data_IF_281322318822
#
_entry.id   IF_281322318822
#
_cell.length_a   1.000
_cell.length_b   1.000
_cell.length_c   1.000
_cell.angle_alpha   90.00
_cell.angle_beta   90.00
_cell.angle_gamma   90.00
#
_symmetry.space_group_name_H-M   'P 1'
#
loop_
_entity.id
_entity.type
_entity.pdbx_description
1 polymer ?
#
# COMPACT_ATOMS: atom_id res chain seq x y z
N UNK A 1 34.35 37.59 -9.19
CA UNK A 1 33.74 36.34 -9.82
C UNK A 1 34.40 35.27 -9.15
N UNK A 2 33.56 34.53 -8.21
CA UNK A 2 34.18 33.79 -7.66
C UNK A 2 34.06 32.47 -8.82
N UNK A 3 34.48 31.52 -9.15
CA UNK A 3 34.34 30.29 -10.36
C UNK A 3 33.17 29.19 -9.08
N UNK A 4 32.25 29.18 -9.81
CA UNK A 4 31.47 27.97 -9.37
C UNK A 4 31.90 27.09 -10.09
N UNK A 5 32.67 25.92 -9.01
CA UNK A 5 32.86 24.90 -9.50
C UNK A 5 31.50 23.98 -9.77
N UNK A 6 31.33 22.95 -10.89
CA UNK A 6 30.36 22.19 -11.10
C UNK A 6 30.88 21.68 -9.71
N UNK A 7 30.05 21.55 -9.01
CA UNK A 7 29.53 20.50 -7.83
C UNK A 7 29.37 19.31 -8.36
N UNK A 8 29.68 18.07 -7.95
CA UNK A 8 29.87 16.60 -8.09
C UNK A 8 28.58 15.67 -8.00
N UNK A 9 28.01 15.93 -9.01
CA UNK A 9 26.38 15.58 -9.12
C UNK A 9 26.31 14.13 -8.50
N UNK A 10 26.13 14.15 -7.18
CA UNK A 10 26.12 13.05 -6.47
C UNK A 10 24.56 12.94 -6.26
N UNK A 11 24.16 11.82 -7.58
CA UNK A 11 22.78 11.65 -8.42
C UNK A 11 22.15 10.85 -7.19
N UNK A 12 22.76 10.37 -6.42
CA UNK A 12 22.10 9.39 -5.90
C UNK A 12 21.68 9.73 -4.01
N UNK A 13 21.26 11.10 -3.55
CA UNK A 13 21.09 11.96 -2.65
C UNK A 13 19.77 12.21 -3.30
N UNK A 14 18.80 11.67 -2.48
CA UNK A 14 17.46 12.84 -2.63
C UNK A 14 17.84 13.87 -2.35
N UNK A 15 17.20 14.82 -3.37
CA UNK A 15 17.53 16.35 -3.56
C UNK A 15 16.01 16.81 -4.17
N UNK A 16 15.52 17.23 -3.57
CA UNK A 16 14.05 17.35 -3.74
C UNK A 16 13.48 18.74 -4.87
N UNK A 17 12.86 18.44 -5.74
CA UNK A 17 12.31 19.36 -6.86
C UNK A 17 11.69 20.37 -6.61
N UNK A 18 10.45 20.15 -5.73
CA UNK A 18 9.78 21.02 -5.23
C UNK A 18 9.84 20.63 -3.56
N UNK A 19 10.08 21.79 -3.02
CA UNK A 19 10.00 21.45 -1.61
C UNK A 19 8.83 21.28 -0.69
N UNK A 20 8.99 20.17 -0.03
CA UNK A 20 7.89 19.08 0.57
C UNK A 20 6.95 18.24 -0.47
N UNK A 21 7.21 18.03 -2.29
CA UNK A 21 6.17 17.49 -2.64
C UNK A 21 7.03 16.15 -3.65
N UNK A 22 8.33 16.36 -4.35
CA UNK A 22 9.04 15.27 -4.24
C UNK A 22 10.69 15.22 -5.02
N UNK A 23 11.41 14.25 -4.58
CA UNK A 23 12.74 14.14 -4.68
C UNK A 23 12.86 14.23 -6.50
N UNK A 24 14.25 14.57 -6.89
CA UNK A 24 14.58 14.36 -8.36
C UNK A 24 14.60 13.02 -8.78
N UNK A 25 14.79 12.54 -9.44
CA UNK A 25 15.29 11.14 -9.66
C UNK A 25 16.37 10.47 -9.46
N UNK A 26 16.68 9.68 -8.35
CA UNK A 26 17.52 8.94 -7.13
C UNK A 26 17.34 7.26 -7.52
N UNK A 27 18.79 6.32 -7.83
CA UNK A 27 18.18 5.25 -7.61
C UNK A 27 18.55 4.37 -6.01
N UNK A 28 17.09 3.36 -6.12
CA UNK A 28 17.42 3.06 -4.59
C UNK A 28 18.49 2.33 -3.92
N UNK A 29 18.92 1.57 -5.06
CA UNK A 29 20.26 0.99 -4.92
C UNK A 29 21.39 1.72 -4.21
N UNK A 30 21.43 2.42 -4.96
CA UNK A 30 22.83 3.46 -4.59
C UNK A 30 22.25 4.28 -3.31
N UNK A 31 21.25 4.88 -3.43
CA UNK A 31 21.01 5.72 -2.34
C UNK A 31 20.83 4.50 -0.91
N UNK A 32 20.55 3.14 -0.66
CA UNK A 32 20.92 2.23 0.42
C UNK A 32 22.65 1.95 0.61
N UNK A 33 23.14 1.65 -0.25
CA UNK A 33 24.73 1.82 -0.39
C UNK A 33 25.36 3.08 0.24
N UNK A 34 25.14 4.57 0.05
CA UNK A 34 25.66 5.65 0.40
C UNK A 34 25.20 5.60 1.80
N UNK A 35 24.21 4.98 2.67
CA UNK A 35 23.58 5.05 3.76
C UNK A 35 24.37 3.69 4.46
N UNK A 36 24.35 2.72 3.80
CA UNK A 36 25.25 1.48 4.45
C UNK A 36 26.81 2.12 4.99
N UNK A 37 27.46 2.93 3.63
CA UNK A 37 28.99 3.34 3.76
C UNK A 37 29.15 4.62 4.68
N UNK A 38 27.80 5.28 4.87
CA UNK A 38 28.13 6.56 5.81
C UNK A 38 27.58 5.79 7.85
N UNK A 39 26.68 5.07 7.73
CA UNK A 39 26.31 4.34 8.77
C UNK A 39 27.44 3.58 9.71
N UNK A 40 27.38 3.40 10.91
CA UNK A 40 27.92 2.55 11.24
C UNK A 40 27.52 0.89 11.76
N UNK A 41 27.69 -0.08 11.78
CA UNK A 41 27.09 -1.08 11.76
C UNK A 41 26.08 -1.17 12.71
N UNK A 42 26.30 -0.39 13.93
CA UNK A 42 25.38 -0.55 14.80
C UNK A 42 24.11 0.14 14.86
N UNK A 43 24.06 1.32 14.12
CA UNK A 43 23.18 2.14 13.55
C UNK A 43 21.81 1.71 12.84
N UNK A 44 21.93 0.56 12.08
CA UNK A 44 21.26 -0.28 11.32
C UNK A 44 20.91 -1.77 12.17
N UNK A 45 21.72 -1.93 13.27
CA UNK A 45 21.77 -3.59 13.23
C UNK A 45 20.58 -4.18 14.27
N UNK A 46 19.67 -5.20 13.93
CA UNK A 46 18.32 -5.53 14.83
C UNK A 46 18.91 -5.91 16.41
N UNK A 47 20.09 -6.03 16.69
CA UNK A 47 20.09 -6.31 17.62
C UNK A 47 20.41 -5.59 19.02
N UNK A 48 19.82 -5.66 19.97
CA UNK A 48 19.66 -4.69 21.36
C UNK A 48 21.31 -4.66 21.81
N UNK A 49 21.75 -3.82 22.18
CA UNK A 49 23.12 -3.56 23.11
C UNK A 49 22.33 -3.73 24.27
N UNK A 50 23.27 -4.46 25.02
CA UNK A 50 22.91 -4.38 26.44
C UNK A 50 23.17 -3.19 27.46
N UNK A 51 22.50 -2.74 28.71
CA UNK A 51 22.52 -1.42 28.68
C UNK A 51 23.63 -0.87 29.49
N UNK A 52 24.50 -1.81 29.68
CA UNK A 52 26.23 -1.50 30.20
C UNK A 52 26.72 -1.16 29.39
N UNK A 53 26.93 -1.53 28.06
CA UNK A 53 27.55 -0.84 26.92
C UNK A 53 27.54 0.15 26.38
N UNK A 54 25.70 0.08 26.70
CA UNK A 54 25.02 1.11 26.30
C UNK A 54 25.48 2.39 26.41
N UNK A 55 25.32 2.43 27.99
CA UNK A 55 25.48 3.47 29.31
C UNK A 55 27.17 3.56 29.09
N UNK A 56 27.90 2.57 28.83
CA UNK A 56 29.07 3.02 28.69
C UNK A 56 29.50 3.97 27.19
N UNK A 57 29.12 4.04 25.95
CA UNK A 57 28.67 4.18 24.68
C UNK A 57 28.53 5.61 25.16
N UNK A 58 27.36 5.82 25.54
CA UNK A 58 26.73 6.99 25.88
C UNK A 58 27.33 7.90 26.85
N UNK A 59 28.29 7.43 27.67
CA UNK A 59 29.36 8.41 28.69
C UNK A 59 30.43 9.06 28.11
N UNK A 60 30.88 7.89 27.32
CA UNK A 60 31.90 8.43 26.30
C UNK A 60 31.72 9.53 25.34
N UNK A 61 30.53 9.32 24.84
CA UNK A 61 30.23 10.05 23.39
C UNK A 61 29.42 11.61 24.22
N UNK A 62 29.17 11.55 25.44
CA UNK A 62 28.47 12.46 25.71
C UNK A 62 29.94 13.22 26.72
N UNK A 63 30.77 12.85 26.99
CA UNK A 63 31.84 13.09 27.75
C UNK A 63 31.64 13.13 29.70
N UNK A 64 30.94 12.58 29.78
CA UNK A 64 30.29 12.38 30.87
C UNK A 64 31.22 11.44 32.25
N UNK A 65 31.50 12.23 33.26
CA UNK A 65 32.01 11.55 34.30
C UNK A 65 30.90 9.97 34.91
N UNK A 66 31.86 8.92 35.73
CA UNK A 66 30.96 7.93 36.37
C UNK A 66 29.72 8.29 37.42
N UNK A 67 30.31 9.45 37.86
CA UNK A 67 29.22 10.18 39.04
C UNK A 67 27.91 10.63 38.13
N UNK A 68 28.30 11.43 37.40
CA UNK A 68 27.42 11.83 36.59
C UNK A 68 26.19 10.81 35.59
N UNK A 69 26.94 9.77 34.68
CA UNK A 69 26.08 8.74 34.80
C UNK A 69 25.54 7.98 35.56
N UNK A 70 25.97 7.73 37.27
CA UNK A 70 24.79 6.89 37.92
C UNK A 70 24.05 8.19 38.23
N UNK A 71 24.06 9.11 38.02
CA UNK A 71 23.01 9.96 39.05
C UNK A 71 22.32 10.24 37.66
N UNK A 72 22.52 10.20 36.39
CA UNK A 72 21.66 10.07 35.55
C UNK A 72 20.61 8.63 35.16
N UNK A 73 21.62 7.81 35.49
CA UNK A 73 20.82 6.49 35.58
C UNK A 73 19.45 6.24 36.63
N UNK A 74 20.08 6.74 37.38
CA UNK A 74 19.01 6.76 38.29
C UNK A 74 17.56 7.99 38.50
N UNK A 75 18.00 9.09 37.91
CA UNK A 75 16.82 9.94 37.25
C UNK A 75 16.27 9.31 36.62
N UNK A 76 16.54 9.14 35.04
CA UNK A 76 16.08 8.69 34.18
C UNK A 76 15.53 7.64 34.10
N UNK A 77 15.50 6.45 35.56
CA UNK A 77 14.96 4.99 35.53
C UNK A 77 13.20 4.66 35.28
N UNK A 78 13.05 3.88 35.36
CA UNK A 78 11.57 3.56 35.10
C UNK A 78 10.78 3.87 36.53
N UNK A 79 11.46 3.56 37.53
CA UNK A 79 11.02 3.63 38.52
C UNK A 79 11.05 5.95 39.06
N UNK A 80 11.81 6.36 38.49
CA UNK A 80 11.92 7.92 38.96
C UNK A 80 10.36 8.36 37.61
N UNK A 81 10.04 7.66 37.02
CA UNK A 81 8.62 7.96 36.07
C UNK A 81 7.71 7.94 36.31
N UNK A 82 7.97 6.55 37.58
CA UNK A 82 6.13 6.62 38.60
C UNK A 82 5.95 7.38 39.42
N UNK A 83 4.58 8.37 38.46
CA UNK A 83 4.34 9.52 39.17
C UNK A 83 3.22 9.46 40.46
N UNK A 84 3.05 7.74 41.09
CA UNK A 84 2.39 7.04 41.92
C UNK A 84 2.60 6.30 42.82
N UNK A 85 2.34 5.93 43.40
CA UNK A 85 2.61 4.97 44.99
C UNK A 85 2.96 3.63 44.63
N UNK A 86 4.16 2.88 44.91
CA UNK A 86 3.95 1.28 44.60
C UNK A 86 2.64 0.71 44.98
N UNK A 87 2.04 -0.23 44.07
CA UNK A 87 0.72 -1.03 44.07
C UNK A 87 -0.70 0.03 44.11
N UNK A 88 -0.32 0.95 42.90
CA UNK A 88 -1.45 1.69 42.84
C UNK A 88 -1.69 1.12 41.07
N UNK A 89 -2.32 0.81 41.04
CA UNK A 89 -2.70 0.56 39.54
C UNK A 89 -3.87 1.85 39.07
N UNK A 90 -2.93 2.59 38.41
CA UNK A 90 -3.31 3.51 37.40
C UNK A 90 -4.04 3.52 36.19
N UNK A 91 -4.91 3.69 35.62
CA UNK A 91 -5.36 3.59 34.31
C UNK A 91 -4.58 5.11 33.42
N UNK A 92 -4.15 4.04 32.24
CA UNK A 92 -3.00 5.09 31.85
C UNK A 92 -3.27 5.87 30.68
N UNK A 93 -5.21 5.48 30.08
CA UNK A 93 -5.90 5.78 29.51
C UNK A 93 -6.80 7.04 29.91
N UNK A 94 -6.36 7.44 31.55
CA UNK A 94 -6.76 8.91 31.73
C UNK A 94 -6.16 9.96 31.65
N UNK A 95 -6.26 10.83 31.16
CA UNK A 95 -5.57 12.56 31.28
C UNK A 95 -5.89 13.12 32.62
N UNK A 96 -4.94 13.69 33.27
CA UNK A 96 -5.54 14.25 34.28
C UNK A 96 -6.19 15.65 33.97
N UNK A 97 -6.88 16.11 35.41
CA UNK A 97 -7.21 17.13 35.50
C UNK A 97 -6.65 18.44 34.87
N UNK A 98 -6.61 19.37 34.17
CA UNK A 98 -6.00 20.44 34.02
C UNK A 98 -4.31 20.08 33.85
N UNK A 99 -4.20 19.20 32.35
CA UNK A 99 -2.67 18.60 31.94
C UNK A 99 -1.81 19.79 31.39
N UNK A 100 -1.10 20.32 32.04
CA UNK A 100 -0.03 21.52 31.80
C UNK A 100 1.26 20.92 30.45
N UNK A 101 0.89 19.75 29.99
CA UNK A 101 1.49 19.07 28.69
C UNK A 101 0.96 19.33 27.27
N UNK A 102 1.33 20.26 26.34
CA UNK A 102 0.51 19.99 25.34
C UNK A 102 0.08 18.49 24.96
N UNK A 103 1.13 17.52 24.71
CA UNK A 103 0.95 16.21 24.48
C UNK A 103 -0.52 15.98 25.08
N UNK A 104 -0.55 15.83 26.52
CA UNK A 104 -1.70 15.49 27.61
C UNK A 104 -3.05 16.48 26.65
N UNK A 105 -2.90 17.35 26.86
CA UNK A 105 -4.31 18.24 26.14
C UNK A 105 -4.48 17.63 24.40
N UNK A 106 -3.53 17.50 23.41
CA UNK A 106 -3.92 16.94 22.37
C UNK A 106 -4.66 15.54 22.49
N UNK A 107 -4.16 14.61 23.23
CA UNK A 107 -4.33 13.49 23.59
C UNK A 107 -5.92 13.43 24.15
N UNK A 108 -6.67 14.53 25.08
CA UNK A 108 -7.76 14.55 25.76
C UNK A 108 -8.63 15.38 24.73
N UNK A 109 -7.89 16.35 23.67
CA UNK A 109 -8.80 16.67 22.22
C UNK A 109 -9.29 15.49 21.58
N UNK A 110 -8.61 14.40 21.25
CA UNK A 110 -8.43 13.09 20.59
C UNK A 110 -9.29 12.10 21.09
N UNK A 111 -9.30 12.21 22.41
CA UNK A 111 -10.16 11.26 22.89
C UNK A 111 -11.35 12.11 23.00
N UNK A 112 -11.84 12.91 23.31
CA UNK A 112 -12.99 14.00 23.30
C UNK A 112 -13.77 13.80 22.19
N UNK A 113 -13.08 14.09 21.05
CA UNK A 113 -13.22 14.09 19.51
C UNK A 113 -13.87 12.45 19.67
N UNK A 114 -12.90 11.37 20.00
CA UNK A 114 -13.54 10.11 19.61
C UNK A 114 -14.80 9.71 20.18
N UNK A 115 -14.92 10.02 21.50
CA UNK A 115 -15.97 10.12 22.34
C UNK A 115 -17.46 10.49 22.00
N UNK A 116 -17.10 11.77 21.37
CA UNK A 116 -18.13 12.84 20.52
C UNK A 116 -18.40 11.86 19.17
N UNK A 117 -17.48 11.02 18.19
CA UNK A 117 -17.86 10.78 17.11
C UNK A 117 -18.32 8.92 18.01
N UNK A 118 -19.68 9.12 17.38
CA UNK A 118 -20.87 7.67 17.49
C UNK A 118 -20.06 6.80 16.47
N UNK A 119 -18.91 6.39 16.50
CA UNK A 119 -18.08 5.31 15.51
C UNK A 119 -17.90 4.43 16.63
N UNK A 120 -19.07 3.35 16.07
CA UNK A 120 -19.16 1.78 16.60
C UNK A 120 -18.11 1.49 15.40
N UNK A 121 -16.62 1.00 16.29
CA UNK A 121 -15.90 0.45 15.57
C UNK A 121 -16.47 -1.24 14.75
N UNK A 122 -16.65 -1.32 13.45
CA UNK A 122 -16.98 -2.91 13.19
C UNK A 122 -15.88 -3.37 13.28
N UNK A 123 -16.08 -4.34 12.96
CA UNK A 123 -15.40 -5.94 12.87
C UNK A 123 -14.25 -5.48 12.12
N UNK A 124 -14.38 -5.15 10.44
CA UNK A 124 -13.54 -5.11 10.01
C UNK A 124 -12.28 -3.84 10.29
N UNK A 125 -12.80 -3.47 11.09
CA UNK A 125 -11.42 -2.18 11.68
C UNK A 125 -10.97 -2.42 13.18
N UNK A 126 -11.51 -3.88 13.33
CA UNK A 126 -11.02 -4.75 14.47
C UNK A 126 -9.95 -5.31 13.78
N UNK A 127 -10.36 -6.43 12.82
CA UNK A 127 -9.03 -7.19 11.76
C UNK A 127 -7.87 -6.50 11.69
N UNK A 128 -8.57 -5.18 10.81
CA UNK A 128 -7.50 -4.41 10.61
C UNK A 128 -6.08 -3.78 11.71
N UNK A 129 -6.83 -3.77 12.31
CA UNK A 129 -6.31 -3.12 13.75
C UNK A 129 -5.29 -4.33 14.14
N UNK A 130 -5.61 -5.91 14.21
CA UNK A 130 -5.33 -7.10 14.75
C UNK A 130 -4.08 -7.03 13.83
N UNK A 131 -4.06 -7.18 12.32
CA UNK A 131 -3.56 -7.50 11.22
C UNK A 131 -1.78 -6.56 11.39
N UNK A 132 -2.57 -5.51 11.36
CA UNK A 132 -1.55 -4.31 12.30
C UNK A 132 -0.47 -4.83 13.28
N UNK A 133 -1.29 -5.28 14.38
CA UNK A 133 -0.35 -5.42 15.90
C UNK A 133 0.70 -6.97 15.55
N UNK A 134 0.07 -7.60 14.58
CA UNK A 134 0.78 -8.76 14.02
C UNK A 134 2.25 -8.65 13.63
N UNK A 135 2.19 -7.58 13.13
CA UNK A 135 3.21 -7.00 12.09
C UNK A 135 4.71 -6.57 12.77
N UNK A 136 4.15 -4.93 14.07
CA UNK A 136 4.98 -4.70 14.43
C UNK A 136 6.06 -5.33 15.19
N UNK A 137 7.34 -5.00 15.20
CA UNK A 137 8.41 -5.77 15.83
C UNK A 137 8.63 -7.37 15.71
N UNK A 138 7.72 -8.04 14.51
CA UNK A 138 7.37 -9.07 14.58
C UNK A 138 9.21 -9.50 14.23
N UNK A 139 9.41 -10.74 14.63
CA UNK A 139 10.79 -11.36 14.35
C UNK A 139 10.58 -13.02 13.74
N UNK A 140 11.14 -13.27 13.12
CA UNK A 140 11.01 -14.62 12.01
C UNK A 140 11.66 -15.88 13.24
N UNK A 141 11.34 -17.11 13.72
CA UNK A 141 11.82 -18.25 14.49
C UNK A 141 12.55 -18.35 13.83
N UNK A 142 12.46 -18.46 11.78
CA UNK A 142 13.95 -19.37 11.60
C UNK A 142 14.72 -18.26 10.93
N UNK A 143 15.66 -18.34 11.26
CA UNK A 143 17.13 -17.05 10.75
C UNK A 143 17.48 -17.01 9.08
N UNK A 144 16.94 -17.86 8.21
CA UNK A 144 16.52 -17.46 6.84
C UNK A 144 15.47 -16.67 6.81
N UNK A 145 14.45 -16.10 6.73
CA UNK A 145 12.90 -15.87 7.16
C UNK A 145 13.80 -14.72 7.19
N UNK A 146 14.37 -13.57 8.14
CA UNK A 146 14.79 -12.82 8.68
C UNK A 146 15.36 -11.89 7.68
N UNK A 147 14.89 -10.50 7.56
CA UNK A 147 14.78 -9.51 7.05
C UNK A 147 16.73 -9.26 6.98
N UNK A 148 17.43 -8.89 6.07
CA UNK A 148 19.04 -8.67 6.11
C UNK A 148 18.90 -7.15 7.02
N UNK A 149 20.19 -7.39 7.88
CA UNK A 149 20.34 -6.06 7.85
C UNK A 149 20.67 -5.14 6.92
N UNK A 150 20.87 -3.74 7.10
CA UNK A 150 20.63 -2.57 5.94
C UNK A 150 19.99 -3.05 4.39
N UNK A 151 18.91 -3.70 5.18
CA UNK A 151 17.91 -3.80 3.74
C UNK A 151 16.92 -2.86 3.32
N UNK A 152 16.53 -2.23 2.70
CA UNK A 152 14.78 -1.39 2.35
C UNK A 152 14.09 -1.61 2.22
N UNK A 153 13.26 -0.66 2.89
CA UNK A 153 12.01 -0.86 2.60
C UNK A 153 11.78 0.12 2.26
N UNK A 154 10.43 0.18 1.19
CA UNK A 154 9.48 0.70 0.34
C UNK A 154 7.99 0.60 1.01
N UNK A 155 7.33 2.36 1.45
CA UNK A 155 6.10 2.54 1.23
C UNK A 155 5.62 2.73 0.18
N UNK A 156 4.61 1.93 -0.69
CA UNK A 156 3.99 1.95 -1.98
C UNK A 156 2.46 2.51 -1.84
N UNK A 157 2.09 3.63 -2.15
CA UNK A 157 0.30 3.91 -2.34
C UNK A 157 0.03 3.54 -3.74
N UNK A 158 -1.12 2.22 -3.92
CA UNK A 158 -1.43 1.92 -5.16
C UNK A 158 -3.50 2.90 -5.26
N UNK A 159 -3.79 3.60 -6.01
CA UNK A 159 -4.49 4.32 -5.87
C UNK A 159 -5.84 3.69 -6.95
N UNK A 160 -6.76 3.72 -7.08
CA UNK A 160 -8.05 3.52 -7.60
C UNK A 160 -7.93 3.69 -9.44
N UNK A 161 -8.43 2.75 -9.74
CA UNK A 161 -8.20 2.71 -11.58
C UNK A 161 -8.67 4.25 -11.69
N UNK A 162 -8.22 4.82 -12.57
CA UNK A 162 -8.41 6.18 -13.64
C UNK A 162 -9.85 6.01 -13.99
N UNK A 163 -10.59 4.91 -14.37
CA UNK A 163 -11.53 4.76 -14.80
C UNK A 163 -12.97 4.86 -13.48
N UNK A 164 -12.57 4.81 -11.93
CA UNK A 164 -13.19 5.58 -10.88
C UNK A 164 -13.26 6.48 -10.39
N UNK A 165 -13.73 7.89 -11.26
CA UNK A 165 -13.66 8.97 -10.81
C UNK A 165 -13.84 9.13 -9.73
N UNK A 166 -15.07 9.21 -8.86
CA UNK A 166 -15.18 9.04 -7.50
C UNK A 166 -13.80 8.90 -6.53
N UNK A 167 -12.68 8.19 -6.76
CA UNK A 167 -11.73 8.25 -6.25
C UNK A 167 -10.34 8.80 -6.52
N UNK A 168 -10.48 9.31 -7.60
CA UNK A 168 -9.44 9.90 -8.25
C UNK A 168 -8.35 10.96 -7.25
N UNK A 169 -8.94 11.46 -6.50
CA UNK A 169 -8.16 12.22 -5.92
C UNK A 169 -8.42 12.02 -3.98
N UNK A 170 -8.79 11.27 -3.15
CA UNK A 170 -8.83 11.41 -2.45
C UNK A 170 -7.95 10.47 -1.36
N UNK A 171 -7.82 9.34 -1.65
CA UNK A 171 -7.36 8.37 -1.23
C UNK A 171 -6.85 7.17 -1.98
N UNK A 172 -5.28 6.74 -1.44
CA UNK A 172 -4.91 5.46 -2.02
C UNK A 172 -6.24 4.03 -1.62
N UNK A 173 -5.98 3.75 -2.89
CA UNK A 173 -7.32 2.24 -2.83
C UNK A 173 -6.47 1.26 -1.70
N UNK A 174 -4.92 1.34 -1.58
CA UNK A 174 -4.16 0.39 -0.73
C UNK A 174 -2.55 0.78 -0.70
N UNK A 175 -2.09 0.43 0.54
CA UNK A 175 -0.51 1.07 0.77
C UNK A 175 0.08 -0.45 1.03
N UNK A 176 1.14 -0.77 0.56
CA UNK A 176 1.91 -1.64 0.56
C UNK A 176 2.96 -1.31 1.24
N UNK A 177 3.99 -2.04 1.83
CA UNK A 177 5.13 -2.36 2.63
C UNK A 177 5.98 -2.97 1.97
N UNK A 178 7.05 -3.26 0.93
CA UNK A 178 7.74 -3.98 0.39
C UNK A 178 9.10 -3.65 0.54
N UNK A 179 10.02 -4.77 0.62
CA UNK A 179 11.57 -4.76 0.51
C UNK A 179 11.68 -4.23 -0.96
N UNK A 180 13.36 -3.98 -1.03
CA UNK A 180 14.26 -3.93 -2.10
C UNK A 180 14.49 -4.98 -3.16
N UNK A 181 14.76 -5.99 -2.03
CA UNK A 181 14.33 -7.10 -3.02
C UNK A 181 13.42 -7.70 -3.43
N UNK A 182 12.34 -7.13 -3.34
CA UNK A 182 10.85 -7.81 -4.34
C UNK A 182 10.81 -7.49 -5.89
N UNK A 183 10.64 -8.48 -6.51
CA UNK A 183 10.75 -7.91 -8.03
C UNK A 183 9.56 -6.73 -8.27
N UNK A 184 9.37 -6.25 -9.47
CA UNK A 184 8.36 -5.66 -9.52
C UNK A 184 7.27 -6.81 -10.25
N UNK A 185 7.07 -7.87 -10.63
CA UNK A 185 5.75 -8.78 -10.51
C UNK A 185 5.78 -8.62 -9.15
N UNK A 186 6.31 -9.13 -8.12
CA UNK A 186 6.03 -9.46 -6.53
C UNK A 186 4.87 -8.24 -6.19
N UNK A 187 5.18 -6.66 -6.62
CA UNK A 187 4.12 -5.41 -6.84
C UNK A 187 3.32 -5.72 -7.60
N UNK A 188 2.79 -6.20 -8.71
CA UNK A 188 2.12 -6.85 -9.53
C UNK A 188 0.85 -7.44 -8.52
N UNK A 189 1.22 -8.86 -8.96
CA UNK A 189 0.62 -10.09 -7.72
C UNK A 189 -0.01 -9.29 -6.62
N UNK A 190 0.84 -8.70 -5.54
CA UNK A 190 0.13 -7.69 -4.50
C UNK A 190 -1.23 -7.08 -4.58
N UNK A 191 -1.15 -6.11 -5.96
CA UNK A 191 -2.22 -5.18 -6.11
C UNK A 191 -3.76 -6.02 -6.47
N UNK A 192 -4.57 -5.65 -5.51
CA UNK A 192 -6.18 -6.47 -5.27
C UNK A 192 -7.24 -5.59 -6.47
N UNK A 193 -6.71 -5.36 -7.72
CA UNK A 193 -7.40 -4.65 -8.69
C UNK A 193 -8.92 -5.54 -8.86
N UNK A 194 -9.96 -4.54 -8.59
CA UNK A 194 -11.06 -5.40 -8.56
C UNK A 194 -11.51 -5.85 -10.32
N UNK A 195 -10.88 -5.33 -11.35
CA UNK A 195 -11.19 -5.29 -12.90
C UNK A 195 -10.08 -7.17 -12.95
N UNK A 196 -9.30 -7.20 -12.04
CA UNK A 196 -9.01 -8.65 -11.99
C UNK A 196 -9.79 -9.78 -11.83
N UNK A 197 -10.99 -9.06 -11.15
CA UNK A 197 -11.97 -10.14 -10.71
C UNK A 197 -13.35 -10.14 -12.00
N UNK A 198 -13.47 -9.15 -12.38
CA UNK A 198 -14.61 -9.14 -13.53
C UNK A 198 -14.63 -9.87 -14.22
N UNK A 199 -15.86 -10.35 -14.86
CA UNK A 199 -15.95 -11.59 -15.92
C UNK A 199 -16.68 -10.39 -17.26
N UNK A 200 -15.91 -11.19 -18.16
CA UNK A 200 -15.89 -9.90 -19.54
C UNK A 200 -17.30 -11.13 -20.43
N UNK A 201 -18.15 -10.15 -20.60
CA UNK A 201 -19.53 -10.83 -21.54
C UNK A 201 -20.65 -10.60 -21.17
N UNK A 202 -21.66 -10.67 -22.04
CA UNK A 202 -22.80 -10.47 -21.94
C UNK A 202 -23.39 -12.11 -22.21
N UNK A 203 -24.42 -11.88 -20.89
CA UNK A 203 -24.90 -13.40 -20.54
C UNK A 203 -26.55 -13.40 -20.39
N UNK A 204 -27.49 -12.56 -20.89
CA UNK A 204 -28.75 -12.38 -20.89
C UNK A 204 -29.37 -13.41 -20.91
N UNK A 205 -28.68 -14.38 -22.18
CA UNK A 205 -29.23 -15.53 -22.61
C UNK A 205 -28.98 -16.57 -22.34
N UNK A 206 -28.14 -16.70 -21.89
CA UNK A 206 -27.30 -17.85 -21.11
C UNK A 206 -26.45 -17.88 -19.72
N UNK A 207 -27.24 -17.24 -18.55
CA UNK A 207 -27.04 -16.77 -17.46
C UNK A 207 -26.17 -18.07 -16.88
N UNK A 208 -26.41 -19.33 -16.80
CA UNK A 208 -26.08 -20.06 -15.74
C UNK A 208 -24.46 -20.56 -17.26
N UNK A 209 -23.95 -20.21 -18.35
CA UNK A 209 -23.03 -20.09 -18.54
C UNK A 209 -21.72 -18.88 -18.09
N UNK A 210 -22.09 -18.26 -17.88
CA UNK A 210 -21.17 -17.39 -16.98
C UNK A 210 -19.57 -17.54 -16.79
N UNK A 211 -18.86 -17.51 -16.82
CA UNK A 211 -17.71 -18.75 -16.30
C UNK A 211 -17.70 -18.21 -15.08
N UNK A 212 -16.74 -18.99 -14.86
CA UNK A 212 -15.93 -19.06 -13.49
C UNK A 212 -14.39 -18.85 -13.28
N UNK A 213 -14.12 -18.54 -14.45
CA UNK A 213 -12.96 -17.38 -15.05
C UNK A 213 -12.96 -16.05 -14.63
N UNK A 214 -11.95 -15.16 -14.18
CA UNK A 214 -11.51 -13.86 -14.08
C UNK A 214 -10.54 -13.42 -14.88
N UNK A 215 -10.86 -12.08 -15.43
CA UNK A 215 -10.28 -10.88 -16.45
C UNK A 215 -8.67 -11.84 -15.74
N UNK A 216 -8.19 -11.71 -14.37
CA UNK A 216 -6.70 -11.65 -14.69
C UNK A 216 -6.11 -13.20 -15.39
N UNK A 217 -7.03 -14.21 -15.43
CA UNK A 217 -6.71 -15.52 -16.08
C UNK A 217 -6.51 -15.14 -17.37
N UNK A 218 -7.63 -14.54 -18.72
CA UNK A 218 -7.42 -14.43 -19.62
C UNK A 218 -6.49 -12.85 -20.22
N UNK A 219 -6.45 -12.02 -19.62
CA UNK A 219 -5.89 -10.70 -19.75
C UNK A 219 -4.38 -10.24 -18.77
N UNK A 220 -3.36 -11.25 -19.08
CA UNK A 220 -2.35 -11.73 -18.19
C UNK A 220 -1.16 -10.51 -18.79
N UNK A 221 -1.71 -9.37 -19.75
CA UNK A 221 -0.62 -8.50 -20.01
C UNK A 221 -1.03 -7.49 -18.55
N UNK A 222 0.44 -6.79 -18.42
CA UNK A 222 0.64 -5.63 -17.53
C UNK A 222 2.05 -5.07 -17.59
N UNK A 223 2.00 -3.47 -17.43
CA UNK A 223 3.50 -3.10 -17.20
C UNK A 223 3.11 -1.99 -15.89
N UNK A 224 4.29 -1.51 -15.64
CA UNK A 224 4.51 -0.43 -15.05
C UNK A 224 5.54 0.72 -15.74
N UNK A 225 5.11 1.82 -15.46
CA UNK A 225 6.07 2.61 -16.19
C UNK A 225 6.58 3.79 -15.11
N UNK A 226 8.11 3.71 -14.77
CA UNK A 226 8.79 4.49 -13.89
C UNK A 226 10.00 5.04 -15.09
N UNK A 227 9.95 6.85 -14.65
CA UNK A 227 10.89 7.39 -15.63
C UNK A 227 11.58 6.93 -16.17
N UNK A 228 10.52 6.74 -17.53
CA UNK A 228 10.87 6.80 -18.99
C UNK A 228 11.24 5.21 -19.38
N UNK A 229 11.47 4.51 -18.50
CA UNK A 229 11.00 2.87 -18.88
C UNK A 229 9.87 1.98 -18.62
N UNK A 230 9.20 0.89 -19.32
CA UNK A 230 8.03 0.54 -19.72
C UNK A 230 8.57 -1.04 -19.21
N UNK A 231 8.11 -1.81 -18.35
CA UNK A 231 8.55 -2.85 -17.23
C UNK A 231 7.20 -3.90 -17.48
N UNK A 232 7.81 -4.41 -18.19
CA UNK A 232 6.51 -4.96 -19.31
C UNK A 232 6.14 -6.79 -18.57
N UNK A 233 5.06 -7.16 -17.91
CA UNK A 233 5.09 -8.87 -17.37
C UNK A 233 4.82 -9.23 -19.30
N UNK A 234 6.13 -10.33 -18.50
CA UNK A 234 6.84 -11.52 -19.48
C UNK A 234 6.70 -12.78 -19.41
N UNK A 235 6.02 -13.28 -17.75
CA UNK A 235 6.50 -14.28 -17.23
C UNK A 235 5.58 -15.74 -17.70
N UNK A 236 4.51 -14.82 -18.60
CA UNK A 236 3.64 -15.77 -19.48
C UNK A 236 3.71 -15.89 -20.96
N UNK A 237 3.78 -17.07 -21.61
CA UNK A 237 3.70 -17.08 -23.00
C UNK A 237 2.08 -16.13 -23.45
N UNK A 238 1.21 -15.82 -22.57
CA UNK A 238 0.16 -14.91 -23.61
C UNK A 238 0.40 -13.66 -23.23
N UNK A 239 1.04 -13.59 -22.42
CA UNK A 239 1.56 -12.10 -21.96
C UNK A 239 2.05 -10.95 -23.59
N UNK A 240 1.23 -10.05 -23.86
CA UNK A 240 1.54 -9.18 -24.69
C UNK A 240 2.39 -8.04 -24.31
N UNK A 241 3.01 -7.52 -25.21
CA UNK A 241 3.45 -5.95 -24.54
C UNK A 241 2.69 -4.82 -25.43
N UNK A 242 1.99 -4.71 -24.42
CA UNK A 242 0.76 -3.47 -24.78
C UNK A 242 1.60 -2.44 -24.38
N UNK A 243 2.87 -1.92 -24.01
CA UNK A 243 3.39 -1.02 -23.97
C UNK A 243 3.55 -0.44 -25.23
N UNK A 244 4.20 -1.34 -26.29
CA UNK A 244 3.92 -0.77 -27.50
C UNK A 244 3.37 0.39 -28.07
N UNK A 245 2.09 0.21 -28.29
CA UNK A 245 1.16 1.15 -28.48
C UNK A 245 1.82 2.45 -28.25
N UNK A 246 1.54 2.79 -26.68
CA UNK A 246 2.21 4.49 -26.68
C UNK A 246 3.75 4.57 -27.12
N UNK A 247 4.64 3.72 -27.05
CA UNK A 247 5.50 3.90 -27.64
C UNK A 247 5.80 4.31 -29.03
N UNK A 248 5.03 3.91 -29.61
CA UNK A 248 4.88 4.27 -31.33
C UNK A 248 4.59 5.43 -31.00
N UNK A 249 3.22 5.51 -30.60
CA UNK A 249 2.24 6.76 -30.70
C UNK A 249 3.37 8.21 -30.30
N UNK A 250 4.06 7.95 -29.00
CA UNK A 250 5.32 8.67 -28.34
C UNK A 250 6.22 9.16 -29.89
N UNK A 251 6.78 8.42 -30.77
CA UNK A 251 7.63 8.53 -31.36
C UNK A 251 7.16 8.93 -32.60
N UNK A 252 6.01 9.00 -33.26
CA UNK A 252 5.30 9.55 -34.00
C UNK A 252 5.03 11.28 -33.90
N UNK A 253 5.20 11.42 -32.26
CA UNK A 253 4.75 12.70 -31.87
C UNK A 253 6.36 13.39 -31.18
N UNK A 254 7.37 13.07 -32.35
CA UNK A 254 8.59 13.40 -31.58
C UNK A 254 8.76 13.58 -29.56
N UNK A 255 8.09 12.32 -28.85
CA UNK A 255 8.78 12.43 -27.38
C UNK A 255 9.87 11.81 -27.16
N UNK A 256 10.71 12.14 -26.19
CA UNK A 256 11.75 11.06 -25.61
C UNK A 256 11.35 9.77 -26.24
N UNK A 257 12.27 8.66 -26.60
CA UNK A 257 12.52 7.27 -26.99
C UNK A 257 12.06 6.77 -25.42
N UNK A 258 11.23 5.67 -25.09
CA UNK A 258 11.58 5.06 -24.14
C UNK A 258 12.06 3.78 -24.22
N UNK A 259 12.27 3.69 -23.20
CA UNK A 259 13.12 2.01 -22.74
C UNK A 259 12.50 1.06 -22.20
N UNK A 260 12.19 0.09 -22.12
CA UNK A 260 11.38 -1.15 -21.83
C UNK A 260 12.57 -2.46 -21.40
N UNK A 261 11.82 -2.82 -20.57
CA UNK A 261 12.43 -3.86 -19.30
C UNK A 261 11.43 -5.14 -18.53
N UNK A 262 11.83 -6.20 -18.42
CA UNK A 262 10.78 -7.47 -17.98
C UNK A 262 10.83 -7.11 -16.29
N UNK A 263 9.45 -7.02 -15.78
CA UNK A 263 9.22 -6.52 -14.40
C UNK A 263 9.68 -7.78 -13.34
N UNK A 264 9.53 -9.24 -13.63
CA UNK A 264 10.12 -10.40 -13.51
C UNK A 264 11.79 -10.41 -12.60
N UNK A 265 12.42 -9.67 -14.03
CA UNK A 265 13.77 -9.50 -13.87
C UNK A 265 14.06 -8.10 -13.10
N UNK A 266 13.42 -7.29 -12.43
CA UNK A 266 13.58 -6.32 -12.19
C UNK A 266 13.36 -5.88 -10.55
N UNK A 267 14.26 -5.57 -9.46
CA UNK A 267 14.11 -5.56 -8.29
C UNK A 267 13.54 -4.20 -7.83
N UNK A 268 12.93 -3.95 -6.88
CA UNK A 268 12.63 -2.65 -6.51
C UNK A 268 13.91 -1.55 -6.56
N UNK A 269 14.57 -2.20 -5.87
CA UNK A 269 16.45 -1.73 -5.25
C UNK A 269 16.98 -0.97 -6.55
N UNK A 270 16.29 -1.69 -7.57
CA UNK A 270 17.09 -1.64 -9.05
C UNK A 270 16.19 -0.11 -10.07
N UNK A 271 15.40 0.28 -9.05
CA UNK A 271 14.45 1.47 -9.82
C UNK A 271 15.23 2.63 -9.55
N UNK A 272 14.93 3.53 -10.51
CA UNK A 272 15.33 5.27 -10.50
C UNK A 272 13.81 5.42 -10.30
N UNK A 273 13.98 6.14 -9.65
CA UNK A 273 12.16 6.94 -8.84
C UNK A 273 12.42 8.69 -8.44
N UNK A 274 11.44 9.06 -8.15
CA UNK A 274 11.62 10.11 -7.31
C UNK A 274 10.23 9.88 -6.67
N UNK A 275 10.47 10.15 -4.93
CA UNK A 275 9.72 10.20 -4.03
C UNK A 275 8.46 10.65 -4.22
N UNK A 276 7.15 10.36 -3.74
CA UNK A 276 6.07 11.46 -3.81
C UNK A 276 5.47 11.56 -5.50
N UNK A 277 6.21 11.29 -6.33
CA UNK A 277 5.88 11.01 -7.46
C UNK A 277 4.93 10.14 -8.02
N UNK A 278 3.49 10.46 -9.24
CA UNK A 278 2.81 9.21 -9.56
C UNK A 278 3.73 8.87 -10.69
N UNK A 279 3.95 7.60 -10.76
CA UNK A 279 3.85 6.50 -11.97
C UNK A 279 2.49 6.04 -12.08
N UNK A 280 2.84 4.55 -13.11
CA UNK A 280 1.54 4.64 -13.55
C UNK A 280 1.91 2.54 -13.64
N UNK A 281 1.08 1.93 -12.92
CA UNK A 281 0.60 0.52 -13.64
C UNK A 281 -0.57 1.02 -14.32
N UNK A 282 -0.35 -0.15 -15.65
CA UNK A 282 -1.68 -0.44 -16.81
C UNK A 282 -1.53 -2.31 -16.19
N UNK A 283 -2.78 -2.47 -16.84
CA UNK A 283 -2.90 -3.79 -16.63
C UNK A 283 -4.16 -4.19 -17.77
N UNK A 284 -4.60 -5.30 -18.18
CA UNK A 284 -5.85 -5.60 -19.07
C UNK A 284 -5.69 -4.68 -20.62
N UNK A 285 -4.98 -3.99 -20.57
CA UNK A 285 -4.82 -2.83 -21.15
C UNK A 285 -5.36 -1.68 -21.37
N UNK A 286 -6.47 -1.30 -20.27
CA UNK A 286 -6.94 -0.06 -20.31
C UNK A 286 -7.31 0.55 -18.57
N UNK A 287 -6.78 -0.56 -17.86
CA UNK A 287 -6.87 -0.45 -16.14
C UNK A 287 -5.70 0.47 -15.75
N UNK A 288 -5.59 1.38 -15.71
CA UNK A 288 -4.38 2.35 -15.50
C UNK A 288 -4.93 2.74 -13.58
N UNK A 289 -3.49 2.62 -12.59
CA UNK A 289 -3.59 3.34 -11.77
C UNK A 289 -2.23 3.90 -11.48
N UNK A 290 -2.70 4.67 -9.85
CA UNK A 290 -1.41 5.70 -9.55
C UNK A 290 -0.10 5.30 -8.97
N UNK A 291 0.46 4.76 -8.76
CA UNK A 291 1.25 3.98 -8.20
C UNK A 291 2.40 5.00 -7.37
N UNK A 292 2.85 5.82 -6.13
CA UNK A 292 3.16 6.66 -5.29
C UNK A 292 4.57 5.90 -4.77
N UNK A 293 5.48 6.20 -4.42
CA UNK A 293 6.48 5.73 -3.49
C UNK A 293 6.39 6.44 -3.10
N UNK A 294 6.19 6.68 -1.29
CA UNK A 294 6.11 7.93 -0.90
C UNK A 294 7.44 7.90 0.64
N UNK A 295 7.67 6.63 0.56
CA UNK A 295 9.23 6.52 1.56
C UNK A 295 9.88 5.42 1.09
N UNK A 296 11.06 5.75 1.48
CA UNK A 296 12.33 4.55 0.70
C UNK A 296 13.68 4.48 2.05
N UNK A 297 13.49 3.47 3.13
CA UNK A 297 14.57 3.55 4.16
C UNK A 297 15.12 2.60 4.41
N UNK A 298 15.99 2.60 5.06
CA UNK A 298 16.55 1.53 5.65
C UNK A 298 15.53 0.33 6.81
N UNK A 299 15.66 -0.80 6.76
CA UNK A 299 14.73 -1.76 7.72
C UNK A 299 15.39 -1.44 8.94
N UNK A 300 14.50 -0.90 10.18
CA UNK A 300 14.53 -0.80 11.38
C UNK A 300 14.19 -1.85 12.45
N UNK A 301 14.67 -1.80 13.36
CA UNK A 301 14.36 -3.10 14.64
C UNK A 301 13.09 -3.40 14.83
N UNK A 302 12.49 -2.37 14.78
CA UNK A 302 10.84 -2.19 15.36
C UNK A 302 9.95 -2.87 13.92
N UNK A 303 10.41 -3.14 13.10
CA UNK A 303 9.64 -3.25 11.61
C UNK A 303 9.46 -5.06 11.78
N UNK A 304 8.13 -5.38 10.94
CA UNK A 304 8.46 -7.01 10.62
C UNK A 304 9.07 -7.19 9.96
N UNK A 305 10.63 -8.07 10.79
CA UNK A 305 11.49 -8.29 10.47
C UNK A 305 11.43 -10.06 9.66
N UNK A 306 10.40 -10.32 9.48
CA UNK A 306 9.95 -11.97 9.05
C UNK A 306 9.53 -11.85 7.54
N UNK A 307 10.24 -11.68 6.79
CA UNK A 307 10.45 -11.31 5.21
C UNK A 307 9.17 -12.47 4.60
N UNK A 308 8.52 -13.35 5.07
CA UNK A 308 7.14 -14.80 4.74
C UNK A 308 6.23 -13.84 5.01
N UNK A 309 5.91 -12.23 5.41
CA UNK A 309 4.76 -11.38 5.63
C UNK A 309 4.52 -10.45 4.34
N UNK A 310 5.31 -10.14 3.92
CA UNK A 310 5.46 -9.23 3.15
C UNK A 310 5.37 -9.72 1.82
N UNK A 311 4.33 -9.28 0.90
CA UNK A 311 4.43 -7.90 1.18
C UNK A 311 3.53 -7.90 1.92
N UNK A 312 3.71 -6.34 3.16
CA UNK A 312 3.02 -6.07 3.95
C UNK A 312 1.54 -4.90 3.92
N UNK A 313 0.52 -5.73 3.59
CA UNK A 313 -1.07 -4.78 3.47
C UNK A 313 -0.70 -3.67 4.24
N UNK A 314 -0.80 -2.30 4.66
CA UNK A 314 -0.40 -1.76 5.98
C UNK A 314 -1.89 -0.63 5.96
N UNK A 315 -2.87 -0.10 4.48
CA UNK A 315 -3.72 0.10 4.43
C UNK A 315 -4.89 -0.26 3.09
N UNK A 316 -6.06 -0.11 3.03
CA UNK A 316 -6.61 -0.67 2.38
C UNK A 316 -8.04 0.21 2.67
N UNK A 317 -8.21 0.82 1.57
CA UNK A 317 -9.68 1.71 1.64
C UNK A 317 -10.82 0.36 1.24
N UNK A 318 -11.88 1.05 2.26
CA UNK A 318 -12.84 0.10 2.53
C UNK A 318 -14.18 0.81 1.52
N UNK A 319 -14.65 -0.19 0.63
CA UNK A 319 -15.85 0.19 -0.25
C UNK A 319 -16.88 -0.17 0.48
N UNK A 320 -18.21 1.03 0.35
CA UNK A 320 -19.23 0.63 0.74
C UNK A 320 -19.84 -1.18 -0.32
N UNK A 321 -20.21 -2.49 -0.02
CA UNK A 321 -20.71 -3.25 -0.63
C UNK A 321 -22.28 -2.58 -1.34
N UNK A 322 -22.01 -2.90 -2.59
CA UNK A 322 -23.15 -2.68 -3.62
C UNK A 322 -24.55 -4.09 -3.35
N UNK A 323 -25.86 -3.47 -2.75
CA UNK A 323 -26.61 -4.54 -2.88
C UNK A 323 -27.50 -4.27 -3.86
N UNK A 324 -28.06 -5.08 -4.03
CA UNK A 324 -29.57 -5.45 -5.04
C UNK A 324 -30.16 -4.60 -5.37
N UNK A 325 -30.72 -3.54 -5.94
CA UNK A 325 -32.00 -2.39 -6.01
C UNK A 325 -32.87 -2.91 -5.96
N UNK A 326 -33.47 -4.44 -5.67
CA UNK A 326 -34.69 -4.79 -5.92
C UNK A 326 -35.06 -5.48 -3.92
N UNK A 327 -34.06 -6.11 -3.96
CA UNK A 327 -34.14 -6.92 -2.01
C UNK A 327 -33.71 -6.45 -1.20
N UNK A 328 -32.43 -5.46 -1.88
CA UNK A 328 -31.75 -4.48 -0.55
C UNK A 328 -31.19 -5.65 0.63
N UNK A 329 -30.82 -6.63 0.33
CA UNK A 329 -30.51 -7.50 1.29
C UNK A 329 -29.23 -7.81 0.64
N UNK A 330 -29.22 -8.78 -0.20
CA UNK A 330 -28.23 -9.48 -1.18
C UNK A 330 -27.26 -8.53 -1.79
N UNK A 331 -25.55 -9.08 -1.55
CA UNK A 331 -25.01 -8.01 -2.49
C UNK A 331 -25.11 -8.67 -4.67
N UNK A 332 -25.00 -7.18 -4.93
CA UNK A 332 -25.44 -7.29 -6.53
C UNK A 332 -24.27 -8.26 -7.16
N UNK A 333 -24.92 -8.93 -8.48
CA UNK A 333 -24.64 -10.13 -9.05
C UNK A 333 -24.43 -9.70 -10.63
N UNK A 334 -25.13 -9.05 -10.78
CA UNK A 334 -25.67 -8.87 -12.20
C UNK A 334 -26.06 -7.33 -12.20
N UNK A 335 -25.54 -6.65 -13.33
CA UNK A 335 -25.74 -5.36 -13.77
C UNK A 335 -26.44 -5.78 -14.74
N UNK A 336 -27.67 -5.08 -15.26
CA UNK A 336 -28.35 -5.11 -16.28
C UNK A 336 -28.29 -3.59 -16.94
N UNK A 337 -28.41 -3.83 -18.25
CA UNK A 337 -29.24 -2.13 -19.27
C UNK A 337 -30.02 -2.57 -20.53
N UNK A 338 -30.62 -1.52 -20.70
CA UNK A 338 -31.71 -1.82 -21.41
C UNK A 338 -32.73 -2.67 -20.78
N UNK A 339 -32.92 -2.67 -19.80
CA UNK A 339 -33.77 -3.33 -18.99
C UNK A 339 -35.03 -2.85 -18.60
N UNK A 340 -36.18 -3.34 -19.37
CA UNK A 340 -37.54 -2.44 -19.01
C UNK A 340 -38.65 -3.07 -17.94
N UNK A 341 -38.43 -3.62 -17.43
CA UNK A 341 -38.18 -4.41 -16.04
C UNK A 341 -37.75 -3.68 -14.65
N UNK A 342 -36.15 -3.30 -15.11
CA UNK A 342 -35.66 -2.76 -14.29
C UNK A 342 -35.75 -0.97 -13.86
N UNK A 343 -35.72 -0.71 -12.45
CA UNK A 343 -36.16 0.82 -11.70
C UNK A 343 -35.43 2.24 -12.37
N UNK A 344 -33.99 1.39 -13.06
CA UNK A 344 -32.73 2.11 -13.15
C UNK A 344 -32.14 1.53 -14.14
N UNK A 345 -31.42 2.32 -14.77
CA UNK A 345 -30.30 1.94 -15.80
C UNK A 345 -29.06 2.80 -15.82
N UNK A 346 -27.96 1.85 -15.36
CA UNK A 346 -27.80 0.30 -14.77
C UNK A 346 -28.45 0.18 -13.91
N UNK A 347 -29.16 -1.34 -13.91
CA UNK A 347 -29.57 -1.75 -12.36
C UNK A 347 -28.50 -2.95 -11.91
N UNK A 348 -28.64 -3.18 -10.70
CA UNK A 348 -28.07 -4.42 -10.31
C UNK A 348 -28.83 -5.29 -9.30
N UNK A 349 -28.73 -6.64 -9.62
CA UNK A 349 -29.57 -7.58 -9.25
C UNK A 349 -28.68 -8.35 -8.45
N UNK A 350 -29.38 -9.06 -7.27
CA UNK A 350 -28.49 -10.00 -6.95
C UNK A 350 -29.08 -11.49 -7.83
N UNK A 351 -28.38 -12.91 -7.28
CA UNK A 351 -28.84 -13.23 -8.26
C UNK A 351 -30.21 -14.04 -8.39
N UNK A 352 -30.80 -14.32 -7.33
CA UNK A 352 -32.13 -14.47 -6.88
C UNK A 352 -33.31 -13.64 -7.55
N UNK A 353 -32.99 -11.94 -7.38
CA UNK A 353 -34.02 -11.36 -8.14
C UNK A 353 -34.12 -11.08 -9.58
N UNK A 354 -32.47 -11.04 -9.90
CA UNK A 354 -31.92 -11.45 -11.73
C UNK A 354 -33.26 -12.74 -12.02
N UNK A 355 -32.75 -13.57 -11.49
CA UNK A 355 -33.82 -15.27 -12.42
C UNK A 355 -35.17 -14.74 -12.10
N UNK A 356 -35.97 -14.11 -11.03
CA UNK A 356 -37.01 -13.93 -10.71
C UNK A 356 -37.84 -12.73 -11.51
N UNK A 357 -37.17 -11.98 -11.79
CA UNK A 357 -37.51 -10.96 -12.40
C UNK A 357 -37.59 -11.03 -14.43
N UNK A 358 -36.83 -11.48 -14.70
CA UNK A 358 -35.86 -12.05 -16.02
C UNK A 358 -36.50 -13.54 -16.75
N UNK A 359 -36.77 -14.07 -16.19
CA UNK A 359 -36.76 -15.69 -16.61
C UNK A 359 -37.83 -15.70 -16.03
N UNK A 360 -39.04 -16.64 -16.92
CA UNK A 360 -39.56 -17.94 -16.96
C UNK A 360 -39.42 -18.70 -15.70
N UNK A 361 -40.71 -20.02 -15.68
CA UNK A 361 -39.83 -21.21 -14.38
C UNK A 361 -39.33 -22.12 -15.82
N UNK A 362 -39.02 -22.26 -16.64
CA UNK A 362 -38.93 -23.11 -17.68
C UNK A 362 -37.36 -22.46 -18.29
N UNK A 363 -36.82 -21.01 -17.55
CA UNK A 363 -35.42 -20.69 -18.04
C UNK A 363 -35.45 -19.41 -19.27
N UNK A 364 -36.91 -19.52 -19.76
CA UNK A 364 -36.82 -18.79 -20.52
C UNK A 364 -36.78 -17.16 -20.73
N UNK A 365 -36.22 -16.27 -21.05
CA UNK A 365 -35.76 -14.65 -20.61
C UNK A 365 -37.07 -14.20 -21.25
N UNK A 366 -37.39 -13.45 -20.53
CA UNK A 366 -38.34 -12.62 -20.69
C UNK A 366 -38.30 -11.20 -20.52
N UNK A 367 -38.49 -10.82 -21.75
CA UNK A 367 -38.08 -9.61 -22.31
C UNK A 367 -36.75 -8.94 -22.59
N UNK A 368 -36.16 -8.26 -23.92
CA UNK A 368 -35.29 -7.35 -24.28
C UNK A 368 -34.37 -6.86 -23.18
N UNK A 369 -33.05 -7.42 -22.62
CA UNK A 369 -32.27 -6.33 -22.13
C UNK A 369 -30.48 -7.24 -22.30
N UNK A 370 -29.94 -6.56 -21.69
CA UNK A 370 -28.58 -7.19 -21.77
C UNK A 370 -28.05 -7.39 -20.21
N UNK A 371 -27.39 -8.41 -19.60
CA UNK A 371 -27.10 -8.67 -18.38
C UNK A 371 -25.28 -9.10 -18.50
N UNK A 372 -24.60 -8.51 -17.56
CA UNK A 372 -23.13 -8.90 -17.34
C UNK A 372 -23.02 -9.30 -16.11
N UNK A 373 -22.24 -10.04 -15.70
CA UNK A 373 -21.81 -10.43 -14.25
C UNK A 373 -21.22 -9.01 -13.24
N UNK A 374 -21.83 -8.90 -12.36
CA UNK A 374 -20.92 -8.00 -11.57
C UNK A 374 -20.05 -8.35 -10.26
N UNK A 375 -18.87 -8.28 -10.36
CA UNK A 375 -18.08 -8.13 -8.85
C UNK A 375 -18.59 -6.79 -8.45
N UNK A 376 -18.88 -7.31 -6.77
CA UNK A 376 -18.40 -6.14 -5.80
C UNK A 376 -17.53 -5.01 -5.60
N UNK A 377 -17.27 -4.12 -5.71
CA UNK A 377 -15.92 -2.93 -5.48
C UNK A 377 -15.24 -3.22 -4.39
N UNK A 378 -16.07 -3.82 -3.26
CA UNK A 378 -15.62 -4.25 -2.01
C UNK A 378 -15.42 -5.74 -1.30
N UNK A 379 -15.39 -6.08 -2.92
CA UNK A 379 -14.86 -8.08 -2.82
C UNK A 379 -13.28 -8.44 -2.16
N UNK A 380 -12.88 -7.05 -2.18
CA UNK A 380 -11.39 -7.08 -1.26
C UNK A 380 -11.60 -6.34 0.33
N UNK A 381 -12.54 -6.04 0.45
CA UNK A 381 -12.69 -5.47 1.96
C UNK A 381 -12.02 -6.34 2.81
#
# INVERSE_FOLDING_TARGET
MASKQPGDANTNIPDYEYTDVNTKPFHIGSLRNEWLDRLKPCDFSFQQEDEETFHANFAEEMGLDAQTMTELRSLCSLDSLRCHPEGQTVDTDVVPPDPTLKTLVQRKKKQDYKASLKISKNRHDLYAEELERLTTGRKSEAPGDMIPEGEVILTINVYYPAIIKRFNYVRPHMTLMMTGSHSLADLRDAICCVSDLQVCGEFSNTPDMAPDFISKDHFKSAFFFFEGVFYNDMRFPECQDISMTTIEWGKDRNFPSYAQAKMEDTQLVDLKVKVGFPYLYCHQGDCEHLVIITDVRLAHKNDCLDKKLYPLLTHKHRIITQKCAVCHVFIGRWITVNDQFAPSVPCLFCDKCFRMLHYDAEGNKLGDFLAYPYVDQGAFN
#
